data_IF_778251513445
#
_entry.id   IF_778251513445
#
_cell.length_a   1.000
_cell.length_b   1.000
_cell.length_c   1.000
_cell.angle_alpha   90.00
_cell.angle_beta   90.00
_cell.angle_gamma   90.00
#
_symmetry.space_group_name_H-M   'P 1'
#
loop_
_entity.id
_entity.type
_entity.pdbx_description
1 polymer ?
#
# COMPACT_ATOMS: atom_id res chain seq x y z
N UNK A 1 49.25 24.64 -15.29
CA UNK A 1 49.16 24.11 -13.88
C UNK A 1 47.51 23.71 -13.93
N UNK A 2 46.77 22.73 -14.39
CA UNK A 2 45.69 22.71 -14.73
C UNK A 2 44.87 20.85 -14.57
N UNK A 3 44.67 20.63 -13.65
CA UNK A 3 43.91 19.55 -13.35
C UNK A 3 43.68 19.28 -11.70
N UNK A 4 41.78 19.88 -11.83
CA UNK A 4 40.88 19.69 -10.82
C UNK A 4 39.71 19.67 -11.08
N UNK A 5 39.31 19.27 -11.58
CA UNK A 5 37.92 18.94 -11.56
C UNK A 5 37.22 18.20 -12.68
N UNK A 6 37.39 16.90 -11.60
CA UNK A 6 36.37 15.42 -12.46
C UNK A 6 36.45 14.23 -11.66
N UNK A 7 36.17 14.55 -10.12
CA UNK A 7 35.78 13.39 -9.21
C UNK A 7 34.76 13.23 -8.49
N UNK A 8 33.77 14.53 -8.46
CA UNK A 8 32.50 14.57 -7.60
C UNK A 8 31.20 14.21 -8.61
N UNK A 9 31.75 13.83 -10.10
CA UNK A 9 30.47 13.52 -10.65
C UNK A 9 29.97 12.00 -10.94
N UNK A 10 31.23 11.21 -10.88
CA UNK A 10 31.43 10.04 -10.61
C UNK A 10 30.82 9.00 -9.64
N UNK A 11 30.95 9.40 -8.22
CA UNK A 11 30.61 9.30 -6.71
C UNK A 11 28.73 9.64 -6.59
N UNK A 12 28.34 10.42 -7.54
CA UNK A 12 27.03 10.73 -7.50
C UNK A 12 26.35 9.61 -8.35
N UNK A 13 26.68 9.28 -9.75
CA UNK A 13 26.13 8.33 -10.58
C UNK A 13 26.36 6.81 -10.03
N UNK A 14 27.03 6.54 -9.13
CA UNK A 14 27.21 5.46 -8.93
C UNK A 14 26.06 5.05 -7.25
N UNK A 15 26.10 5.94 -6.58
CA UNK A 15 25.05 6.11 -5.69
C UNK A 15 23.44 6.58 -6.02
N UNK A 16 23.31 6.91 -7.21
CA UNK A 16 21.94 6.87 -7.91
C UNK A 16 21.46 5.41 -8.36
N UNK A 17 22.58 4.82 -8.86
CA UNK A 17 22.87 3.48 -9.56
C UNK A 17 22.11 2.16 -8.47
N UNK A 18 22.76 2.56 -7.33
CA UNK A 18 22.51 1.56 -5.79
C UNK A 18 20.50 1.92 -5.64
N UNK A 19 20.53 3.11 -5.32
CA UNK A 19 18.80 3.60 -5.22
C UNK A 19 18.20 2.90 -6.20
N UNK A 20 18.24 3.19 -7.50
CA UNK A 20 17.71 2.27 -8.37
C UNK A 20 17.57 0.91 -8.09
N UNK A 21 18.60 0.65 -8.08
CA UNK A 21 18.64 -1.23 -7.83
C UNK A 21 18.10 -1.88 -6.83
N UNK A 22 18.23 -0.70 -5.48
CA UNK A 22 17.08 -1.17 -4.21
C UNK A 22 15.58 -1.10 -4.38
N UNK A 23 15.59 -0.36 -5.43
CA UNK A 23 13.79 0.26 -5.32
C UNK A 23 13.65 -1.18 -6.59
N UNK A 24 14.41 -1.28 -7.19
CA UNK A 24 13.90 -2.69 -8.10
C UNK A 24 13.19 -3.55 -7.29
N UNK A 25 14.88 -3.92 -6.60
CA UNK A 25 14.77 -4.94 -5.56
C UNK A 25 13.48 -5.44 -4.61
N UNK A 26 13.09 -4.05 -4.42
CA UNK A 26 11.46 -3.89 -3.40
C UNK A 26 10.17 -4.10 -4.69
N UNK A 27 10.45 -4.04 -5.76
CA UNK A 27 9.32 -3.94 -6.90
C UNK A 27 9.22 -5.18 -7.92
N UNK A 28 10.19 -5.91 -7.62
CA UNK A 28 10.06 -8.04 -7.79
C UNK A 28 9.44 -8.54 -6.97
N UNK A 29 8.42 -9.24 -7.33
CA UNK A 29 8.44 -10.65 -6.17
C UNK A 29 9.35 -11.27 -6.35
N UNK A 30 9.83 -12.04 -5.52
CA UNK A 30 10.98 -12.67 -5.71
C UNK A 30 11.46 -13.96 -6.44
N UNK A 31 11.74 -13.72 -7.92
CA UNK A 31 11.26 -14.72 -9.08
C UNK A 31 12.96 -15.52 -8.88
N UNK A 32 13.07 -16.53 -8.43
CA UNK A 32 14.25 -17.16 -8.34
C UNK A 32 15.39 -17.33 -9.11
N UNK A 33 16.07 -16.71 -8.79
CA UNK A 33 17.30 -16.38 -9.44
C UNK A 33 18.38 -18.22 -8.91
N UNK A 34 18.38 -19.11 -10.23
CA UNK A 34 18.92 -20.06 -10.27
C UNK A 34 20.21 -20.18 -10.36
N UNK A 35 20.99 -20.21 -9.53
CA UNK A 35 22.79 -20.41 -9.50
C UNK A 35 23.54 -21.80 -8.91
N UNK A 36 23.16 -22.70 -10.04
CA UNK A 36 23.80 -23.78 -9.38
C UNK A 36 25.67 -23.54 -8.67
N UNK A 37 25.73 -24.38 -7.83
CA UNK A 37 27.35 -25.03 -7.97
C UNK A 37 27.43 -25.59 -6.22
N UNK A 38 27.52 -27.13 -6.65
CA UNK A 38 28.71 -27.65 -5.20
C UNK A 38 28.71 -27.65 -4.16
N UNK A 39 28.51 -28.55 -3.23
CA UNK A 39 29.32 -30.41 -3.25
C UNK A 39 28.95 -30.93 -1.84
N UNK A 40 28.34 -32.04 -2.25
CA UNK A 40 28.18 -33.32 -1.65
C UNK A 40 27.68 -33.31 0.23
N UNK A 41 27.03 -34.22 0.46
CA UNK A 41 26.78 -35.98 0.91
C UNK A 41 25.53 -36.41 1.07
N UNK A 42 24.93 -37.20 0.28
CA UNK A 42 24.99 -38.62 0.15
C UNK A 42 23.85 -39.61 1.46
N UNK A 43 23.23 -40.18 0.14
CA UNK A 43 22.01 -41.49 0.59
C UNK A 43 20.80 -40.93 1.94
N UNK A 44 19.70 -41.16 0.58
CA UNK A 44 18.94 -42.60 0.66
C UNK A 44 18.03 -42.75 -0.45
N UNK A 45 18.12 -44.02 -1.31
CA UNK A 45 17.31 -44.37 -2.41
C UNK A 45 16.12 -44.60 -1.99
N UNK A 46 14.91 -44.67 -2.89
CA UNK A 46 13.83 -45.52 -3.21
C UNK A 46 12.91 -45.97 -1.94
N UNK A 47 11.47 -45.33 -2.14
CA UNK A 47 10.37 -46.27 -2.27
C UNK A 47 8.85 -45.55 -2.68
N UNK A 48 8.88 -46.11 -3.98
CA UNK A 48 7.37 -45.22 -4.76
C UNK A 48 6.31 -46.19 -4.39
N UNK A 49 4.88 -45.60 -4.53
CA UNK A 49 3.90 -46.04 -4.47
C UNK A 49 2.96 -45.80 -3.20
N UNK A 50 2.12 -44.92 -2.91
CA UNK A 50 0.86 -45.27 -3.88
C UNK A 50 -0.02 -43.86 -3.86
N UNK A 51 -1.38 -43.98 -4.80
CA UNK A 51 -2.04 -42.54 -5.55
C UNK A 51 -3.57 -43.91 -4.88
N UNK A 52 -4.26 -43.61 -3.87
CA UNK A 52 -5.77 -43.57 -4.05
C UNK A 52 -6.40 -42.80 -3.16
N UNK A 53 -7.16 -41.89 -4.34
CA UNK A 53 -8.58 -41.55 -4.45
C UNK A 53 -9.39 -41.97 -3.57
N UNK A 54 -10.13 -41.29 -2.52
CA UNK A 54 -11.19 -42.21 -2.21
C UNK A 54 -11.91 -41.17 -1.96
N UNK A 55 -13.13 -40.89 -2.76
CA UNK A 55 -14.30 -40.00 -2.41
C UNK A 55 -15.02 -40.87 -2.25
N UNK A 56 -16.11 -39.95 -0.83
CA UNK A 56 -17.47 -40.09 -0.37
C UNK A 56 -18.06 -41.67 -0.20
N UNK A 57 -18.66 -41.83 0.56
CA UNK A 57 -19.98 -42.48 1.03
C UNK A 57 -20.45 -41.96 2.73
N UNK A 58 -21.40 -40.94 2.80
CA UNK A 58 -21.98 -41.13 4.32
C UNK A 58 -23.37 -42.19 4.08
N UNK A 59 -23.45 -42.70 5.07
CA UNK A 59 -24.41 -43.49 5.88
C UNK A 59 -25.58 -43.25 6.52
N UNK A 60 -26.76 -43.27 5.44
CA UNK A 60 -28.04 -43.49 6.42
C UNK A 60 -28.93 -44.03 5.03
N UNK A 61 -29.47 -45.43 6.24
CA UNK A 61 -30.46 -46.14 5.62
C UNK A 61 -31.36 -45.42 6.29
N UNK A 62 -32.67 -45.48 5.79
CA UNK A 62 -34.19 -45.30 5.60
C UNK A 62 -34.51 -46.16 4.82
N UNK A 63 -35.08 -47.54 4.86
CA UNK A 63 -35.97 -48.22 4.90
C UNK A 63 -37.33 -48.25 4.51
N UNK A 64 -37.71 -48.23 3.39
CA UNK A 64 -38.92 -47.80 2.86
C UNK A 64 -39.57 -49.43 1.95
N UNK A 65 -40.35 -50.23 2.65
CA UNK A 65 -41.37 -51.31 2.61
C UNK A 65 -41.84 -51.53 1.17
N UNK A 66 -41.71 -51.82 0.17
CA UNK A 66 -42.51 -52.20 -0.89
C UNK A 66 -43.49 -53.15 -0.78
N UNK A 67 -44.67 -52.31 -0.50
CA UNK A 67 -46.07 -53.43 -0.76
C UNK A 67 -46.53 -53.15 -2.05
N UNK A 68 -46.44 -54.11 -2.94
CA UNK A 68 -47.18 -54.41 -4.20
C UNK A 68 -48.39 -54.84 -3.64
N UNK A 69 -49.44 -53.77 -4.18
CA UNK A 69 -50.65 -54.07 -4.26
C UNK A 69 -51.16 -53.96 -5.55
N UNK A 70 -51.60 -54.98 -6.36
CA UNK A 70 -51.76 -55.53 -7.48
C UNK A 70 -53.98 -54.97 -7.56
N UNK A 71 -53.74 -53.66 -8.24
CA UNK A 71 -54.97 -53.61 -8.67
C UNK A 71 -55.58 -53.36 -10.06
N UNK A 72 -55.93 -54.11 -10.78
CA UNK A 72 -56.76 -54.02 -12.15
C UNK A 72 -57.57 -52.70 -12.36
N UNK A 73 -57.12 -52.26 -13.80
CA UNK A 73 -57.43 -51.09 -14.54
C UNK A 73 -58.90 -51.33 -14.82
N UNK A 74 -60.03 -50.80 -14.18
CA UNK A 74 -60.77 -50.16 -14.32
C UNK A 74 -60.97 -49.35 -15.39
N UNK A 75 -61.42 -48.63 -16.23
CA UNK A 75 -61.47 -47.74 -17.54
C UNK A 75 -62.80 -46.33 -16.54
N UNK A 76 -62.58 -45.58 -15.46
CA UNK A 76 -63.25 -44.30 -15.76
C UNK A 76 -62.17 -43.24 -15.45
N UNK A 77 -63.04 -42.03 -17.14
CA UNK A 77 -62.69 -40.87 -16.86
C UNK A 77 -62.61 -40.20 -15.77
N UNK A 78 -61.69 -40.09 -14.78
CA UNK A 78 -61.75 -38.61 -13.87
C UNK A 78 -60.28 -38.32 -14.68
N UNK A 79 -60.80 -36.53 -14.25
CA UNK A 79 -59.71 -35.44 -15.19
C UNK A 79 -58.34 -35.93 -14.58
N UNK A 80 -57.45 -35.78 -15.63
CA UNK A 80 -55.90 -35.06 -15.24
C UNK A 80 -56.32 -33.88 -14.64
N UNK A 81 -57.13 -33.21 -14.36
CA UNK A 81 -56.13 -31.87 -13.10
C UNK A 81 -54.72 -32.19 -13.14
N UNK A 82 -53.97 -31.45 -13.78
CA UNK A 82 -52.57 -31.33 -13.52
C UNK A 82 -52.86 -30.91 -12.35
N UNK A 83 -51.89 -31.57 -11.43
CA UNK A 83 -51.79 -31.16 -9.84
C UNK A 83 -51.15 -30.05 -10.34
N UNK A 84 -51.44 -28.43 -10.29
CA UNK A 84 -50.57 -27.77 -10.21
C UNK A 84 -49.92 -27.30 -8.98
N UNK A 85 -48.95 -27.08 -8.81
CA UNK A 85 -48.07 -26.87 -7.22
C UNK A 85 -48.97 -26.16 -6.47
N UNK A 86 -48.93 -26.92 -5.11
CA UNK A 86 -49.76 -25.81 -4.61
C UNK A 86 -49.00 -24.70 -3.99
N UNK A 87 -49.73 -23.36 -4.68
CA UNK A 87 -48.80 -22.11 -4.10
C UNK A 87 -49.37 -21.35 -3.01
N UNK A 88 -48.84 -21.39 -2.32
CA UNK A 88 -48.91 -20.26 -0.64
C UNK A 88 -47.98 -19.23 -0.69
N UNK A 89 -49.01 -18.25 -0.18
CA UNK A 89 -48.24 -16.71 -0.12
C UNK A 89 -47.88 -16.10 0.78
N UNK A 90 -46.50 -16.25 0.67
CA UNK A 90 -45.23 -15.92 2.02
C UNK A 90 -45.08 -14.59 2.54
N UNK A 91 -44.98 -14.04 3.26
CA UNK A 91 -44.44 -12.77 3.65
C UNK A 91 -43.12 -12.47 3.50
N UNK A 92 -42.05 -12.25 2.93
CA UNK A 92 -40.57 -12.35 2.94
C UNK A 92 -40.37 -10.66 2.73
N UNK A 93 -39.93 -10.06 3.91
CA UNK A 93 -39.35 -8.47 3.92
C UNK A 93 -40.98 -7.67 3.71
N UNK A 94 -41.70 -7.86 4.14
CA UNK A 94 -42.82 -7.46 3.91
C UNK A 94 -43.58 -7.24 2.66
N UNK A 95 -43.19 -7.76 1.91
CA UNK A 95 -44.03 -8.24 0.46
C UNK A 95 -44.65 -9.53 -0.28
N UNK A 96 -45.88 -9.93 -0.05
CA UNK A 96 -46.39 -11.20 -0.57
C UNK A 96 -45.87 -11.72 -1.75
N UNK A 97 -45.30 -13.11 -1.60
CA UNK A 97 -44.93 -13.89 -2.74
C UNK A 97 -45.44 -15.25 -2.63
N UNK A 98 -45.50 -15.81 -3.86
CA UNK A 98 -46.24 -16.97 -3.58
C UNK A 98 -45.29 -17.53 -4.07
N UNK A 99 -45.05 -19.06 -3.38
CA UNK A 99 -44.05 -20.02 -3.13
C UNK A 99 -45.03 -21.30 -3.13
N UNK A 100 -44.52 -22.33 -3.31
CA UNK A 100 -44.34 -23.71 -3.43
C UNK A 100 -44.45 -24.33 -2.21
N UNK A 101 -45.40 -25.48 -2.10
CA UNK A 101 -44.51 -25.98 -0.79
C UNK A 101 -43.06 -26.55 -0.23
N UNK A 102 -42.50 -26.97 -1.40
CA UNK A 102 -40.71 -27.33 -1.91
C UNK A 102 -40.00 -26.44 -1.35
N UNK A 103 -40.49 -25.54 -1.57
CA UNK A 103 -39.96 -23.83 -1.73
C UNK A 103 -39.50 -23.09 -0.40
N UNK A 104 -41.10 -23.58 -0.01
CA UNK A 104 -41.17 -23.42 1.48
C UNK A 104 -40.31 -23.93 3.15
N UNK A 105 -39.77 -25.20 2.58
CA UNK A 105 -39.50 -26.31 3.31
C UNK A 105 -38.28 -26.35 3.17
N UNK A 106 -37.27 -26.02 1.97
CA UNK A 106 -35.98 -25.63 1.65
C UNK A 106 -35.64 -24.33 2.26
N UNK A 107 -36.52 -22.87 2.32
CA UNK A 107 -36.07 -22.26 2.44
C UNK A 107 -36.38 -22.11 4.72
N UNK A 108 -37.11 -22.64 4.87
CA UNK A 108 -36.92 -23.56 6.13
C UNK A 108 -35.99 -23.87 6.75
N UNK A 109 -35.49 -24.89 5.93
CA UNK A 109 -34.64 -25.81 6.25
C UNK A 109 -32.83 -24.93 5.78
N UNK A 110 -32.79 -23.68 5.00
CA UNK A 110 -31.28 -23.03 4.74
C UNK A 110 -31.85 -21.92 5.99
N UNK A 111 -32.81 -21.23 6.39
CA UNK A 111 -32.68 -20.18 7.20
C UNK A 111 -32.32 -21.14 8.51
N UNK A 112 -32.85 -22.04 9.19
CA UNK A 112 -32.28 -23.04 10.06
C UNK A 112 -30.42 -23.06 9.88
N UNK A 113 -30.17 -23.54 9.26
CA UNK A 113 -28.85 -23.28 8.67
C UNK A 113 -27.90 -22.65 8.56
N UNK A 114 -28.44 -21.74 8.04
CA UNK A 114 -28.27 -20.03 7.96
C UNK A 114 -27.85 -19.37 8.92
N UNK A 115 -28.96 -19.73 10.18
CA UNK A 115 -29.11 -19.10 11.45
C UNK A 115 -27.30 -19.95 12.16
N UNK A 116 -28.08 -21.08 12.15
CA UNK A 116 -26.52 -21.96 12.85
C UNK A 116 -25.29 -21.67 12.66
N UNK A 117 -25.25 -21.57 11.57
CA UNK A 117 -23.76 -21.32 10.73
C UNK A 117 -23.28 -20.02 11.41
N UNK A 118 -24.34 -19.12 11.35
CA UNK A 118 -24.07 -17.60 11.99
C UNK A 118 -23.82 -17.59 13.26
N UNK A 119 -24.64 -18.42 14.46
CA UNK A 119 -24.59 -18.57 15.41
C UNK A 119 -22.91 -18.96 15.78
N UNK A 120 -22.64 -20.43 15.04
CA UNK A 120 -21.53 -20.93 14.66
C UNK A 120 -20.11 -19.53 14.79
N UNK A 121 -20.60 -19.82 14.06
CA UNK A 121 -19.47 -18.36 13.28
C UNK A 121 -19.23 -17.30 14.34
N UNK A 122 -20.61 -16.70 15.05
CA UNK A 122 -20.21 -15.37 16.05
C UNK A 122 -19.39 -16.05 17.47
N UNK A 123 -19.71 -17.27 17.65
CA UNK A 123 -19.09 -17.97 18.55
C UNK A 123 -17.67 -18.06 18.33
N UNK A 124 -17.40 -18.57 17.91
CA UNK A 124 -15.92 -19.00 17.16
C UNK A 124 -15.39 -17.71 16.67
N UNK A 125 -15.85 -16.74 16.27
CA UNK A 125 -15.01 -15.35 16.46
C UNK A 125 -15.05 -14.51 17.63
N UNK A 126 -15.97 -14.77 18.78
CA UNK A 126 -15.64 -14.41 20.21
C UNK A 126 -14.66 -15.10 21.12
N UNK A 127 -14.81 -16.70 20.42
CA UNK A 127 -13.67 -17.25 21.54
C UNK A 127 -12.17 -17.24 20.90
N UNK A 128 -12.33 -16.59 19.46
CA UNK A 128 -10.79 -16.03 18.41
C UNK A 128 -10.01 -14.77 19.40
N UNK A 129 -11.32 -13.92 19.07
CA UNK A 129 -10.76 -12.71 19.81
C UNK A 129 -10.48 -12.76 21.53
N UNK A 130 -10.98 -13.38 22.00
CA UNK A 130 -10.87 -13.97 23.44
C UNK A 130 -9.13 -14.54 23.63
N UNK A 131 -8.88 -15.77 22.59
CA UNK A 131 -7.68 -16.07 23.08
C UNK A 131 -7.05 -14.49 22.13
N UNK A 132 -7.02 -14.22 21.37
CA UNK A 132 -5.89 -12.98 20.96
C UNK A 132 -6.02 -12.00 22.13
N UNK A 133 -7.16 -11.78 22.58
CA UNK A 133 -6.74 -10.83 23.54
C UNK A 133 -5.95 -11.08 25.03
N UNK A 134 -6.30 -12.78 25.14
CA UNK A 134 -5.24 -13.70 26.18
C UNK A 134 -3.86 -13.10 25.87
N UNK A 135 -3.59 -14.02 24.76
CA UNK A 135 -2.01 -13.93 24.01
C UNK A 135 -1.44 -12.19 23.88
N UNK A 136 -1.97 -11.50 23.71
CA UNK A 136 -1.59 -9.67 23.40
C UNK A 136 -1.33 -9.78 25.08
N UNK A 137 -1.68 -10.14 26.13
CA UNK A 137 -2.24 -9.73 27.42
C UNK A 137 -1.16 -10.52 28.58
N UNK A 138 -0.51 -12.04 27.81
CA UNK A 138 0.93 -12.56 27.59
C UNK A 138 1.95 -12.19 27.43
N UNK A 139 1.76 -11.54 25.86
CA UNK A 139 2.53 -10.87 25.62
C UNK A 139 3.63 -9.23 26.19
N UNK A 140 2.07 -8.92 26.40
CA UNK A 140 2.75 -7.26 27.14
C UNK A 140 3.37 -7.58 28.42
N UNK A 141 2.74 -8.78 29.42
CA UNK A 141 3.52 -9.22 30.44
C UNK A 141 4.60 -10.13 30.41
N UNK A 142 4.93 -10.50 29.30
CA UNK A 142 6.47 -10.96 28.78
C UNK A 142 7.25 -9.94 28.37
N UNK A 143 7.09 -8.85 27.97
CA UNK A 143 7.73 -7.67 27.06
C UNK A 143 8.25 -7.22 28.68
N UNK A 144 7.04 -6.92 29.52
CA UNK A 144 7.68 -6.24 30.70
C UNK A 144 8.32 -6.71 31.91
N UNK A 145 8.47 -8.40 32.02
CA UNK A 145 8.90 -9.24 32.76
C UNK A 145 10.09 -9.31 32.70
N UNK A 146 10.48 -9.96 31.82
CA UNK A 146 12.01 -10.17 30.46
C UNK A 146 12.85 -9.37 31.21
N UNK A 147 12.82 -7.97 30.66
CA UNK A 147 13.92 -6.80 30.80
C UNK A 147 14.17 -6.83 32.36
N UNK A 148 13.31 -6.80 33.26
CA UNK A 148 13.42 -6.76 34.76
C UNK A 148 13.99 -7.72 35.57
N UNK A 149 13.39 -9.15 35.10
CA UNK A 149 14.48 -10.42 34.96
C UNK A 149 15.99 -9.99 35.20
N UNK A 150 15.90 -9.65 33.62
CA UNK A 150 17.73 -9.74 33.46
C UNK A 150 17.92 -9.05 34.27
N UNK A 151 17.86 -7.52 34.70
CA UNK A 151 18.52 -6.64 35.33
C UNK A 151 18.93 -7.38 36.75
N UNK A 152 17.81 -7.72 37.09
CA UNK A 152 17.75 -8.50 38.87
C UNK A 152 18.45 -9.89 38.57
N UNK A 153 18.89 -10.60 37.73
CA UNK A 153 19.85 -11.60 37.94
C UNK A 153 21.34 -10.76 37.69
N UNK A 154 21.28 -10.30 36.38
CA UNK A 154 22.66 -9.01 36.16
C UNK A 154 22.99 -8.30 37.38
N UNK A 155 22.22 -7.68 38.39
CA UNK A 155 22.52 -7.56 39.56
C UNK A 155 23.11 -8.76 40.73
N UNK A 156 22.44 -9.67 40.72
CA UNK A 156 23.08 -10.78 41.44
C UNK A 156 24.56 -11.46 41.33
N UNK A 157 24.87 -11.50 39.47
CA UNK A 157 25.80 -12.33 39.06
C UNK A 157 27.10 -11.01 39.54
N UNK A 158 27.03 -9.55 39.39
CA UNK A 158 27.86 -9.01 39.63
C UNK A 158 28.61 -8.75 41.35
N UNK A 159 28.00 -9.53 42.12
CA UNK A 159 27.72 -9.75 43.59
C UNK A 159 28.90 -10.99 43.76
N UNK A 160 29.94 -11.21 43.06
CA UNK A 160 30.18 -12.74 42.91
C UNK A 160 30.89 -12.53 44.35
N UNK A 161 31.30 -14.09 45.00
CA UNK A 161 31.51 -14.12 46.40
C UNK A 161 32.57 -14.62 46.24
N UNK A 162 33.78 -14.24 47.24
CA UNK A 162 35.34 -14.59 46.75
C UNK A 162 35.55 -15.91 46.85
N UNK A 163 35.34 -17.07 46.36
CA UNK A 163 35.50 -18.21 45.91
C UNK A 163 36.41 -18.95 46.82
N UNK A 164 37.59 -18.43 46.85
CA UNK A 164 39.05 -18.84 47.23
C UNK A 164 38.59 -18.22 48.59
N UNK A 165 38.37 -17.80 49.32
CA UNK A 165 38.16 -17.41 50.61
C UNK A 165 37.25 -18.36 51.38
N UNK A 166 35.96 -18.24 50.56
CA UNK A 166 34.98 -19.80 50.61
C UNK A 166 35.45 -21.06 50.48
N UNK A 167 36.60 -21.30 49.17
CA UNK A 167 36.68 -22.74 50.00
C UNK A 167 38.32 -22.71 50.72
N UNK A 168 38.58 -21.80 51.31
CA UNK A 168 39.55 -22.25 52.61
C UNK A 168 38.93 -22.28 53.36
N UNK A 169 38.09 -21.44 53.79
CA UNK A 169 37.33 -21.55 54.95
C UNK A 169 36.04 -23.01 55.36
N UNK A 170 35.54 -22.96 53.93
CA UNK A 170 34.18 -24.02 54.18
C UNK A 170 34.01 -24.77 52.51
N UNK A 171 34.77 -26.16 52.56
CA UNK A 171 34.50 -26.65 51.35
C UNK A 171 33.48 -26.75 50.93
N UNK A 172 32.96 -27.12 51.76
CA UNK A 172 30.95 -27.30 51.25
C UNK A 172 30.22 -26.57 51.21
N UNK A 173 30.25 -25.65 51.95
CA UNK A 173 29.59 -23.96 50.96
C UNK A 173 29.85 -23.47 50.12
N UNK A 174 31.47 -24.06 49.86
CA UNK A 174 31.86 -23.66 48.32
C UNK A 174 30.74 -24.40 47.43
N UNK A 175 30.99 -25.64 47.28
CA UNK A 175 29.91 -26.78 46.05
C UNK A 175 28.41 -25.77 45.79
N UNK A 176 28.02 -25.78 47.29
CA UNK A 176 26.84 -25.06 47.13
C UNK A 176 26.70 -23.90 46.79
N UNK A 177 27.35 -22.82 46.98
CA UNK A 177 26.99 -21.26 46.67
C UNK A 177 27.29 -21.32 44.70
N UNK A 178 28.77 -22.46 44.65
CA UNK A 178 29.23 -22.69 43.27
C UNK A 178 27.79 -23.02 41.98
N UNK A 179 27.31 -23.93 42.98
CA UNK A 179 26.07 -24.44 42.09
C UNK A 179 24.79 -23.51 42.19
N UNK A 180 24.65 -22.52 42.86
CA UNK A 180 23.66 -21.50 42.85
C UNK A 180 24.00 -20.56 42.11
N UNK A 181 25.35 -20.18 42.13
CA UNK A 181 25.76 -18.95 41.42
C UNK A 181 25.87 -19.58 39.62
N UNK A 182 25.76 -20.93 39.69
CA UNK A 182 26.10 -21.78 37.86
C UNK A 182 24.25 -21.69 37.65
N UNK A 183 23.31 -21.70 38.47
CA UNK A 183 21.85 -21.85 38.55
C UNK A 183 21.83 -20.04 37.60
N UNK A 184 22.25 -19.75 38.74
CA UNK A 184 21.80 -18.23 38.24
C UNK A 184 22.41 -17.42 36.73
N UNK A 185 23.76 -18.02 36.32
CA UNK A 185 24.30 -17.76 35.33
C UNK A 185 23.66 -18.49 34.33
N UNK A 186 23.11 -19.40 34.32
CA UNK A 186 22.56 -20.11 33.31
C UNK A 186 21.14 -19.67 33.02
N UNK A 187 20.39 -19.54 34.31
CA UNK A 187 19.34 -18.64 34.42
C UNK A 187 19.30 -17.64 33.54
N UNK A 188 20.33 -16.77 33.30
CA UNK A 188 20.48 -15.23 33.27
C UNK A 188 21.13 -15.65 31.50
N UNK A 189 21.61 -16.34 31.56
CA UNK A 189 21.76 -16.75 29.80
C UNK A 189 20.50 -17.45 29.19
N UNK A 190 19.94 -17.92 29.67
CA UNK A 190 18.59 -18.27 29.15
C UNK A 190 17.64 -17.00 28.83
N UNK A 191 17.59 -15.90 29.43
CA UNK A 191 16.84 -15.22 29.97
C UNK A 191 17.57 -14.06 28.50
N UNK A 192 18.40 -14.17 28.38
CA UNK A 192 19.21 -13.10 27.18
C UNK A 192 19.30 -13.74 25.87
N UNK A 193 19.08 -14.95 25.77
CA UNK A 193 18.78 -15.79 24.72
C UNK A 193 17.31 -15.67 24.03
N UNK A 194 15.96 -15.54 25.10
CA UNK A 194 15.00 -15.48 24.86
C UNK A 194 14.41 -13.97 24.48
N UNK A 195 15.39 -13.04 25.18
CA UNK A 195 15.27 -11.75 24.68
C UNK A 195 15.23 -11.57 23.43
N UNK A 196 16.95 -11.55 22.81
CA UNK A 196 17.46 -11.59 21.61
C UNK A 196 16.02 -12.41 20.71
N UNK A 197 15.59 -13.25 20.83
CA UNK A 197 15.07 -14.58 20.10
C UNK A 197 13.67 -13.55 19.86
N UNK A 198 12.71 -13.15 20.98
CA UNK A 198 11.46 -11.65 20.60
C UNK A 198 11.91 -10.60 19.58
N UNK A 199 13.30 -9.77 20.41
CA UNK A 199 14.06 -8.82 19.32
C UNK A 199 14.26 -9.53 17.41
N UNK A 200 14.51 -10.72 17.40
CA UNK A 200 14.63 -11.08 16.08
C UNK A 200 13.20 -11.71 15.52
N UNK A 201 12.33 -11.90 16.65
CA UNK A 201 10.95 -12.35 15.74
C UNK A 201 10.45 -10.96 15.37
N UNK A 202 10.57 -9.63 16.38
CA UNK A 202 9.66 -8.39 16.10
C UNK A 202 10.18 -7.52 14.92
N UNK A 203 11.77 -8.04 14.61
CA UNK A 203 12.18 -7.33 13.49
C UNK A 203 11.89 -8.27 11.77
N UNK A 204 11.82 -9.21 12.25
CA UNK A 204 11.46 -10.19 10.90
C UNK A 204 9.77 -9.82 10.56
N UNK A 205 9.06 -10.23 11.83
CA UNK A 205 7.67 -9.43 11.53
C UNK A 205 7.72 -7.85 11.15
N UNK A 206 8.14 -6.90 11.63
CA UNK A 206 8.22 -5.40 11.14
C UNK A 206 8.67 -5.66 9.41
N UNK A 207 9.41 -6.05 9.11
CA UNK A 207 9.90 -6.48 7.88
C UNK A 207 9.05 -7.10 6.98
N UNK A 208 8.52 -8.07 7.31
CA UNK A 208 7.10 -8.86 6.44
C UNK A 208 6.26 -8.20 6.51
N UNK A 209 5.46 -7.29 7.56
CA UNK A 209 4.74 -5.95 7.46
C UNK A 209 5.32 -4.99 6.48
N UNK A 210 6.46 -4.39 6.08
CA UNK A 210 6.80 -3.45 5.32
C UNK A 210 6.79 -4.22 3.57
N UNK A 211 7.55 -5.49 3.89
CA UNK A 211 7.36 -5.63 2.45
C UNK A 211 6.23 -6.19 1.74
N UNK A 212 4.85 -6.77 2.33
CA UNK A 212 3.28 -6.55 2.01
C UNK A 212 2.45 -5.05 1.53
N UNK A 213 3.38 -3.93 2.97
CA UNK A 213 3.04 -2.38 2.38
C UNK A 213 3.38 -1.76 0.97
N UNK A 214 4.72 -2.87 1.09
CA UNK A 214 5.25 -2.06 -0.58
C UNK A 214 4.63 -2.86 -1.93
N UNK A 215 4.24 -4.06 -1.32
CA UNK A 215 3.94 -5.14 -2.51
C UNK A 215 2.75 -4.93 -2.93
N UNK A 216 1.61 -4.05 -1.91
CA UNK A 216 0.28 -3.64 -2.16
C UNK A 216 0.98 -1.86 -2.92
N UNK A 217 1.83 -0.97 -2.26
CA UNK A 217 2.25 0.03 -2.85
C UNK A 217 2.23 -0.60 -4.35
N UNK A 218 3.12 -1.07 -4.85
CA UNK A 218 3.54 -1.37 -6.13
C UNK A 218 2.37 -1.82 -6.99
N UNK A 219 1.40 -2.73 -6.47
CA UNK A 219 0.23 -3.20 -7.70
C UNK A 219 -0.50 -1.39 -7.58
N UNK A 220 -0.63 -0.71 -6.43
CA UNK A 220 -1.06 0.78 -6.54
C UNK A 220 -0.78 1.52 -7.66
N UNK A 221 0.80 1.58 -7.38
CA UNK A 221 1.55 2.43 -8.59
C UNK A 221 1.09 1.95 -9.97
N UNK A 222 1.11 0.75 -10.24
CA UNK A 222 1.53 0.41 -11.29
C UNK A 222 0.01 0.43 -12.18
N UNK A 223 -1.63 0.44 -11.14
CA UNK A 223 -2.72 0.68 -11.75
C UNK A 223 -2.67 2.18 -11.58
N UNK A 224 -1.68 2.87 -11.16
CA UNK A 224 -1.85 4.73 -11.07
C UNK A 224 -0.74 4.72 -12.57
N UNK A 225 0.09 4.24 -12.54
CA UNK A 225 1.58 4.65 -13.51
C UNK A 225 1.47 3.69 -14.64
N UNK A 226 0.36 3.17 -15.73
CA UNK A 226 0.67 1.81 -16.47
C UNK A 226 2.24 2.09 -17.43
N UNK A 227 3.01 3.18 -17.45
CA UNK A 227 3.85 3.56 -17.76
C UNK A 227 5.37 2.50 -16.94
N UNK A 228 4.88 2.46 -15.72
CA UNK A 228 5.69 1.88 -15.47
C UNK A 228 6.18 0.37 -15.44
N UNK A 229 5.24 -0.45 -16.04
CA UNK A 229 5.03 -1.85 -16.64
C UNK A 229 6.50 -2.60 -17.38
N UNK A 230 6.98 -1.09 -18.11
CA UNK A 230 8.12 -1.30 -18.77
C UNK A 230 9.19 -1.00 -17.71
N UNK A 231 10.12 -1.81 -17.20
CA UNK A 231 11.17 -1.57 -16.20
C UNK A 231 12.13 -0.71 -16.76
N UNK A 232 12.16 -0.11 -18.15
CA UNK A 232 13.16 0.35 -18.62
C UNK A 232 12.81 2.48 -18.45
N UNK A 233 11.50 2.03 -18.34
CA UNK A 233 10.62 3.73 -18.54
C UNK A 233 10.83 4.12 -17.05
N UNK A 234 10.38 2.71 -16.24
CA UNK A 234 10.22 2.85 -14.77
C UNK A 234 11.57 3.30 -14.28
N UNK A 235 13.02 2.73 -14.54
CA UNK A 235 13.96 3.12 -13.79
C UNK A 235 14.81 4.11 -14.03
N UNK A 236 14.10 4.83 -15.37
CA UNK A 236 14.49 6.35 -15.94
C UNK A 236 14.10 7.58 -15.35
N UNK A 237 12.32 6.86 -15.02
CA UNK A 237 11.82 8.14 -14.34
C UNK A 237 12.28 8.19 -12.70
N UNK A 238 12.42 6.96 -11.89
CA UNK A 238 12.60 7.26 -10.83
C UNK A 238 13.85 7.77 -10.67
N UNK A 239 14.79 7.65 -11.60
CA UNK A 239 16.36 8.22 -11.04
C UNK A 239 16.22 9.60 -11.23
N UNK A 240 15.11 10.08 -12.04
CA UNK A 240 15.12 11.30 -12.65
C UNK A 240 14.43 11.68 -11.43
N UNK A 241 13.23 11.22 -10.66
CA UNK A 241 12.37 12.01 -9.21
C UNK A 241 13.15 11.60 -8.39
N UNK A 242 14.42 10.88 -8.31
CA UNK A 242 15.36 10.99 -7.19
C UNK A 242 16.60 11.90 -7.18
N UNK A 243 16.65 12.46 -8.04
CA UNK A 243 17.42 13.66 -8.64
C UNK A 243 16.63 14.74 -8.16
N UNK A 244 15.71 14.60 -8.29
CA UNK A 244 14.73 16.31 -8.20
C UNK A 244 14.02 16.11 -6.84
N UNK A 245 14.33 15.14 -5.78
CA UNK A 245 14.02 15.05 -4.96
C UNK A 245 15.12 15.61 -4.29
N UNK A 246 16.33 15.03 -4.59
CA UNK A 246 17.53 15.48 -3.93
C UNK A 246 17.78 16.75 -4.15
N UNK A 247 17.83 17.45 -5.41
CA UNK A 247 18.75 18.58 -6.16
C UNK A 247 17.55 19.95 -5.50
N UNK A 248 16.48 19.52 -5.72
CA UNK A 248 15.22 20.36 -5.47
C UNK A 248 14.78 20.88 -3.93
N UNK A 249 14.39 19.53 -3.43
CA UNK A 249 13.74 19.24 -2.67
C UNK A 249 14.75 19.12 -0.96
N UNK A 250 16.19 18.46 -1.50
CA UNK A 250 16.88 18.73 -0.47
C UNK A 250 16.83 17.51 -0.17
N UNK A 251 15.95 16.60 -0.02
CA UNK A 251 16.39 15.42 0.58
C UNK A 251 17.29 14.47 0.78
N UNK A 252 18.18 13.66 1.76
CA UNK A 252 19.38 12.86 1.63
C UNK A 252 18.58 11.19 0.79
N UNK A 253 19.67 10.87 0.68
CA UNK A 253 19.48 9.24 -0.39
C UNK A 253 19.12 8.84 0.79
N UNK A 254 19.75 8.36 2.15
CA UNK A 254 18.66 7.34 3.19
C UNK A 254 17.10 7.75 3.39
N UNK A 255 16.85 8.91 3.49
CA UNK A 255 15.34 9.25 3.03
C UNK A 255 14.55 8.92 2.30
N UNK A 256 15.17 8.85 0.41
CA UNK A 256 14.60 8.32 -0.43
C UNK A 256 14.86 7.13 -0.72
N UNK A 257 15.39 6.16 -0.17
CA UNK A 257 15.24 4.76 -0.03
C UNK A 257 14.48 4.11 0.95
N UNK A 258 14.21 5.46 1.96
CA UNK A 258 13.35 4.87 3.26
C UNK A 258 11.20 5.17 2.74
N UNK A 259 11.51 5.45 1.48
CA UNK A 259 10.08 5.76 1.39
C UNK A 259 9.02 4.72 0.28
N UNK A 260 8.77 3.53 1.62
CA UNK A 260 7.82 2.92 1.36
C UNK A 260 6.45 2.80 1.21
N UNK A 261 6.11 4.23 0.99
CA UNK A 261 4.69 4.49 0.87
C UNK A 261 4.50 4.95 -0.53
N UNK A 262 3.74 4.43 -1.58
CA UNK A 262 3.56 4.75 -2.88
C UNK A 262 2.80 5.89 -3.45
N UNK A 263 2.05 6.69 -2.20
CA UNK A 263 1.35 8.09 -2.33
C UNK A 263 2.39 9.03 -1.95
N UNK A 264 3.44 9.20 -1.07
CA UNK A 264 4.71 9.79 -1.51
C UNK A 264 5.19 9.69 -2.86
N UNK A 265 5.17 8.35 -3.27
CA UNK A 265 6.36 8.31 -4.68
C UNK A 265 5.30 9.35 -5.64
N UNK A 266 4.00 8.83 -5.66
CA UNK A 266 3.34 9.45 -6.83
C UNK A 266 3.01 11.37 -6.50
N UNK A 267 3.24 11.58 -5.36
CA UNK A 267 3.74 13.28 -4.80
C UNK A 267 4.54 13.66 -5.45
N UNK A 268 5.98 12.78 -5.66
CA UNK A 268 7.29 13.25 -6.16
C UNK A 268 7.11 12.90 -7.41
N UNK A 269 6.60 12.21 -8.19
CA UNK A 269 6.54 11.95 -9.57
C UNK A 269 5.60 13.20 -9.81
N UNK A 270 4.48 13.80 -9.47
CA UNK A 270 3.89 14.54 -9.92
C UNK A 270 4.53 16.09 -9.94
N UNK A 271 5.21 16.28 -8.29
CA UNK A 271 5.99 17.52 -8.37
C UNK A 271 6.97 17.47 -9.41
N UNK A 272 8.00 16.20 -9.56
CA UNK A 272 8.90 16.27 -11.02
C UNK A 272 8.05 16.76 -12.24
N UNK A 273 7.00 16.06 -12.81
CA UNK A 273 6.40 16.45 -13.77
C UNK A 273 6.01 18.10 -14.09
N UNK A 274 5.67 18.97 -12.82
CA UNK A 274 5.28 20.12 -12.62
C UNK A 274 6.69 20.79 -12.59
N UNK A 275 7.69 20.83 -12.29
CA UNK A 275 9.05 20.63 -12.08
C UNK A 275 9.25 20.83 -13.63
N UNK A 276 9.36 20.01 -14.31
CA UNK A 276 9.53 20.25 -15.91
C UNK A 276 8.75 20.90 -16.71
N UNK A 277 8.01 20.42 -16.53
CA UNK A 277 6.67 21.51 -17.27
C UNK A 277 7.00 23.00 -17.08
N UNK A 278 7.48 23.65 -16.25
CA UNK A 278 7.87 24.94 -15.58
C UNK A 278 9.00 25.08 -16.27
N UNK A 279 10.45 24.55 -16.11
CA UNK A 279 12.00 24.61 -16.96
C UNK A 279 11.31 24.76 -18.14
N UNK A 280 10.60 23.57 -18.89
CA UNK A 280 10.55 23.75 -20.39
C UNK A 280 9.30 25.18 -20.42
N UNK A 281 8.85 25.40 -20.01
CA UNK A 281 8.02 27.10 -20.12
C UNK A 281 9.08 28.23 -19.87
N UNK A 282 9.90 28.17 -19.11
CA UNK A 282 11.11 29.33 -19.16
C UNK A 282 11.64 29.14 -20.14
N UNK A 283 12.19 28.02 -20.74
CA UNK A 283 12.84 27.67 -21.61
C UNK A 283 12.74 28.02 -23.45
N UNK A 284 11.83 28.28 -23.51
CA UNK A 284 10.87 28.75 -24.44
C UNK A 284 10.28 30.23 -24.12
N UNK A 285 10.84 30.79 -24.41
CA UNK A 285 11.21 32.61 -24.95
C UNK A 285 10.07 32.35 -25.60
N UNK A 286 8.49 32.48 -25.95
CA UNK A 286 7.90 32.86 -26.50
C UNK A 286 8.51 34.43 -27.33
N UNK A 287 9.57 33.50 -28.45
CA UNK A 287 9.44 34.16 -29.98
C UNK A 287 8.14 34.76 -29.77
N UNK A 288 8.08 36.30 -29.85
CA UNK A 288 7.09 37.61 -30.49
C UNK A 288 7.30 37.14 -31.86
N UNK A 289 6.99 36.13 -32.60
CA UNK A 289 6.51 35.72 -34.13
C UNK A 289 6.99 38.02 -34.59
N UNK A 290 7.98 37.74 -35.37
CA UNK A 290 8.11 38.99 -35.98
C UNK A 290 7.54 39.61 -35.95
N UNK A 291 6.58 41.21 -35.63
CA UNK A 291 5.04 41.54 -35.78
C UNK A 291 5.15 41.93 -37.26
N UNK A 292 4.01 40.96 -37.79
CA UNK A 292 3.68 41.13 -39.60
C UNK A 292 4.07 42.53 -39.55
N UNK A 293 4.79 42.92 -40.35
CA UNK A 293 4.72 44.65 -40.80
C UNK A 293 3.66 44.72 -41.45
N UNK A 294 2.90 44.83 -41.61
CA UNK A 294 1.70 45.40 -42.33
C UNK A 294 1.91 45.59 -43.26
N UNK A 295 2.10 45.44 -44.83
CA UNK A 295 2.51 46.39 -45.65
C UNK A 295 2.06 48.05 -45.03
N UNK A 296 2.46 49.00 -45.60
CA UNK A 296 2.11 50.52 -45.34
C UNK A 296 0.40 51.04 -46.06
N UNK A 297 -0.19 49.82 -45.24
CA UNK A 297 -1.86 50.74 -45.71
C UNK A 297 -2.00 51.86 -45.30
N UNK A 298 -2.52 52.96 -46.24
CA UNK A 298 -3.00 54.27 -45.91
C UNK A 298 -3.84 54.43 -44.19
N UNK A 299 -2.92 54.93 -43.26
CA UNK A 299 -3.53 55.33 -42.03
C UNK A 299 -4.59 56.06 -42.21
N UNK A 300 -6.02 56.19 -41.97
CA UNK A 300 -6.99 56.89 -41.99
C UNK A 300 -6.49 57.70 -40.60
N UNK A 301 -6.29 58.72 -40.76
CA UNK A 301 -5.70 59.77 -39.11
C UNK A 301 -6.97 59.79 -39.17
N UNK A 302 -7.46 59.96 -37.60
CA UNK A 302 -8.69 60.08 -36.94
C UNK A 302 -8.73 61.81 -36.88
N UNK A 303 -9.31 62.28 -37.44
CA UNK A 303 -9.56 63.62 -37.50
C UNK A 303 -9.71 64.19 -35.91
N UNK A 304 -8.19 64.89 -35.53
CA UNK A 304 -8.57 65.36 -34.26
C UNK A 304 -8.15 66.38 -33.81
N UNK A 305 -8.67 67.45 -34.18
CA UNK A 305 -8.57 68.67 -33.71
C UNK A 305 -10.41 69.24 -34.25
N UNK A 306 -11.39 69.29 -33.15
CA UNK A 306 -12.65 70.25 -33.32
C UNK A 306 -12.49 71.57 -34.38
N UNK A 307 -13.40 71.75 -34.98
CA UNK A 307 -12.84 72.80 -36.21
C UNK A 307 -12.76 74.47 -35.39
N UNK A 308 -13.40 74.92 -33.98
CA UNK A 308 -13.17 75.53 -33.04
C UNK A 308 -12.21 75.93 -32.01
N UNK A 309 -11.27 74.78 -32.12
CA UNK A 309 -10.34 74.44 -31.41
C UNK A 309 -8.90 74.91 -32.14
N UNK A 310 -8.65 74.93 -33.51
CA UNK A 310 -8.10 75.43 -34.31
C UNK A 310 -8.05 76.63 -34.70
N UNK A 311 -9.40 77.10 -34.93
CA UNK A 311 -9.91 78.87 -35.48
C UNK A 311 -9.05 79.24 -34.19
N UNK A 312 -9.69 79.04 -32.51
CA UNK A 312 -8.68 79.77 -31.40
C UNK A 312 -7.42 79.61 -31.31
N UNK A 313 -6.69 78.47 -31.97
CA UNK A 313 -5.52 78.60 -31.83
C UNK A 313 -5.06 79.37 -33.34
N UNK A 314 -5.52 79.58 -33.93
CA UNK A 314 -5.08 81.16 -35.19
C UNK A 314 -5.46 82.58 -34.73
N UNK A 315 -6.55 82.50 -34.16
CA UNK A 315 -6.83 83.84 -33.74
C UNK A 315 -5.65 84.12 -32.74
N UNK A 316 -5.23 83.40 -31.44
CA UNK A 316 -4.56 83.53 -31.04
C UNK A 316 -2.88 83.78 -31.43
N UNK A 317 -2.61 83.36 -32.61
CA UNK A 317 -1.32 83.63 -33.50
C UNK A 317 -1.29 84.72 -34.25
N UNK A 318 -2.65 85.03 -34.59
CA UNK A 318 -2.54 86.50 -35.71
C UNK A 318 -2.99 87.67 -35.34
N UNK A 319 -3.89 87.11 -34.00
CA UNK A 319 -4.58 88.29 -33.67
C UNK A 319 -5.14 89.31 -34.56
N UNK A 320 -5.93 88.67 -35.47
CA UNK A 320 -6.90 89.72 -36.98
C UNK A 320 -8.04 89.33 -36.58
N UNK A 321 -8.76 90.26 -36.93
CA UNK A 321 -9.94 90.40 -36.67
C UNK A 321 -10.90 89.90 -37.19
N UNK A 322 -10.21 89.37 -38.81
CA UNK A 322 -11.09 88.53 -39.81
C UNK A 322 -10.64 86.90 -39.20
N UNK A 323 -10.00 86.72 -37.82
CA UNK A 323 -10.25 85.17 -37.72
C UNK A 323 -10.86 85.03 -35.81
N UNK A 324 -11.26 86.25 -35.50
CA UNK A 324 -12.12 86.17 -34.84
C UNK A 324 -13.39 86.06 -35.18
N UNK A 325 -13.50 86.67 -36.26
CA UNK A 325 -14.88 86.09 -37.24
C UNK A 325 -15.01 84.83 -37.08
N UNK A 326 -14.37 83.99 -37.72
CA UNK A 326 -14.40 83.10 -37.88
C UNK A 326 -14.58 81.89 -36.52
N UNK A 327 -13.98 82.45 -35.62
CA UNK A 327 -14.18 81.81 -34.02
C UNK A 327 -15.53 81.66 -33.37
N UNK A 328 -16.17 82.88 -34.10
CA UNK A 328 -17.58 83.49 -33.23
C UNK A 328 -18.67 82.65 -34.40
N UNK A 329 -18.44 82.25 -35.41
CA UNK A 329 -18.93 81.66 -36.76
C UNK A 329 -19.04 79.81 -36.28
N UNK A 330 -17.97 79.65 -35.75
CA UNK A 330 -18.28 78.13 -35.12
C UNK A 330 -18.36 78.00 -33.79
N UNK A 331 -19.21 79.10 -33.13
CA UNK A 331 -19.58 78.94 -32.10
C UNK A 331 -21.27 79.36 -31.94
N UNK A 332 -21.54 79.56 -33.06
CA UNK A 332 -23.40 80.31 -33.51
C UNK A 332 -23.65 78.95 -34.17
N UNK A 333 -22.93 78.41 -35.31
CA UNK A 333 -23.65 76.53 -35.67
C UNK A 333 -23.24 76.06 -34.11
#
# INVERSE_FOLDING_TARGET
>A
MSEASNVESTGFKTELQKTAAQFENLMTPAEEVDEQQAEQVEEVEEAEEDIVEDEIEDDIDEDIEEAEEEVELDEQESFEEEEQPQVYSVKIDGQEQEVTLQELQQGYSRQQDYTRKTQELSQQRKDFEAQQAELAKKDAIYKELLPRMEKSLEGELANEPDWKALYESDPIAYVREKDLFNEKKEKFKAVQAEQQRLQQEQLTSQQAEIKKAVDFGNQKLLEAVPEWKDANVALKEKQSIAKYAMDVLGYSQDEINQVYDYRALLGLRDGWLHYQTRKAIKKKPVEKAPARSGKPGSANKPRSATPLKKAKQRLAKTGKLRDAAKVFENLLD
#
